data_IF_330276870540
#
_entry.id   IF_330276870540
#
_cell.length_a   1.000
_cell.length_b   1.000
_cell.length_c   1.000
_cell.angle_alpha   90.00
_cell.angle_beta   90.00
_cell.angle_gamma   90.00
#
_symmetry.space_group_name_H-M   'P 1'
#
loop_
_entity.id
_entity.type
_entity.pdbx_description
1 polymer ?
#
# COMPACT_ATOMS: atom_id res chain seq x y z
N UNK A 1 -18.92 -6.03 -31.06
CA UNK A 1 -17.34 -6.59 -30.73
C UNK A 1 -16.21 -5.92 -30.32
N UNK A 2 -16.32 -6.45 -28.40
CA UNK A 2 -15.53 -5.78 -28.13
C UNK A 2 -14.09 -6.50 -28.04
N UNK A 3 -13.09 -6.46 -28.14
CA UNK A 3 -11.92 -6.36 -28.53
C UNK A 3 -11.57 -6.91 -27.05
N UNK A 4 -11.23 -8.23 -26.58
CA UNK A 4 -10.55 -8.63 -25.79
C UNK A 4 -9.12 -8.14 -25.69
N UNK A 5 -8.81 -6.95 -24.62
CA UNK A 5 -7.50 -6.61 -24.92
C UNK A 5 -6.74 -7.58 -24.16
N UNK A 6 -5.89 -8.37 -24.96
CA UNK A 6 -4.51 -8.86 -24.60
C UNK A 6 -3.91 -8.65 -23.16
N UNK A 7 -3.91 -9.75 -22.07
CA UNK A 7 -3.44 -10.03 -20.94
C UNK A 7 -1.82 -9.66 -21.24
N UNK A 8 -1.39 -8.19 -22.02
CA UNK A 8 0.03 -7.69 -21.50
C UNK A 8 0.11 -6.74 -20.82
N UNK A 9 1.01 -7.44 -19.53
CA UNK A 9 1.54 -6.87 -18.22
C UNK A 9 2.43 -5.07 -18.85
N UNK A 10 2.38 -4.30 -17.83
CA UNK A 10 2.40 -3.04 -18.10
C UNK A 10 3.62 -2.77 -18.82
N UNK A 11 4.04 -2.66 -19.89
CA UNK A 11 5.39 -1.96 -20.57
C UNK A 11 5.34 -0.45 -19.86
N UNK A 12 6.78 -0.44 -19.88
CA UNK A 12 7.45 0.90 -19.27
C UNK A 12 7.88 1.53 -20.55
N UNK A 13 7.07 2.73 -20.53
CA UNK A 13 7.09 3.98 -21.65
C UNK A 13 7.90 4.90 -20.88
N UNK A 14 9.04 5.52 -22.28
CA UNK A 14 9.97 6.62 -21.92
C UNK A 14 9.44 7.95 -21.45
N UNK A 15 8.29 8.13 -21.66
CA UNK A 15 7.66 9.69 -21.21
C UNK A 15 6.78 9.00 -19.24
N UNK A 16 7.48 8.09 -18.91
CA UNK A 16 6.67 7.79 -17.71
C UNK A 16 7.49 7.62 -16.61
N UNK A 17 9.13 7.77 -17.23
CA UNK A 17 10.53 7.05 -16.25
C UNK A 17 10.64 8.02 -15.30
N UNK A 18 10.49 9.28 -15.45
CA UNK A 18 10.56 10.26 -14.78
C UNK A 18 9.95 10.70 -13.30
N UNK A 19 8.59 9.75 -13.80
CA UNK A 19 7.43 10.09 -12.66
C UNK A 19 7.79 8.77 -12.09
N UNK A 20 8.11 7.76 -12.64
CA UNK A 20 8.36 6.39 -11.95
C UNK A 20 9.29 6.73 -11.08
N UNK A 21 10.81 7.29 -11.10
CA UNK A 21 11.92 7.56 -10.28
C UNK A 21 11.89 8.19 -8.99
N UNK A 22 11.23 9.45 -9.30
CA UNK A 22 9.99 10.22 -8.67
C UNK A 22 9.38 9.40 -7.75
N UNK A 23 8.23 8.25 -7.82
CA UNK A 23 7.65 7.76 -7.12
C UNK A 23 8.16 6.90 -6.07
N UNK A 24 9.24 6.22 -6.80
CA UNK A 24 10.12 5.15 -6.19
C UNK A 24 10.81 5.78 -4.77
N UNK A 25 11.93 7.04 -5.21
CA UNK A 25 12.39 7.91 -4.31
C UNK A 25 11.56 8.28 -3.06
N UNK A 26 10.66 8.74 -2.94
CA UNK A 26 9.44 9.44 -2.31
C UNK A 26 8.70 8.44 -1.87
N UNK A 27 7.89 7.66 -2.14
CA UNK A 27 6.48 6.83 -2.17
C UNK A 27 7.05 5.30 -1.80
N UNK A 28 7.90 5.06 -2.37
CA UNK A 28 8.00 3.56 -1.99
C UNK A 28 9.09 3.45 -0.23
N UNK A 29 8.07 2.47 0.52
CA UNK A 29 8.46 2.22 1.67
C UNK A 29 9.57 0.64 1.79
N UNK A 30 9.77 -0.06 0.95
CA UNK A 30 10.46 -1.00 0.92
C UNK A 30 11.06 -1.40 -0.59
N UNK A 31 12.05 -1.39 -0.36
CA UNK A 31 13.47 -1.88 -1.87
C UNK A 31 12.75 -1.92 -2.90
N UNK A 32 13.06 -1.58 -3.88
CA UNK A 32 12.20 -2.07 -5.47
C UNK A 32 12.81 -2.59 -6.17
N UNK A 33 13.25 -3.73 -5.71
CA UNK A 33 13.62 -4.70 -7.21
C UNK A 33 13.56 -4.63 -8.25
N UNK A 34 14.48 -3.65 -9.47
CA UNK A 34 14.18 -3.68 -10.39
C UNK A 34 14.67 -2.28 -10.96
N UNK A 35 14.06 -1.40 -10.55
CA UNK A 35 14.00 -0.06 -10.80
C UNK A 35 12.76 0.62 -11.54
N UNK A 36 12.63 1.35 -12.29
CA UNK A 36 11.54 2.13 -13.18
C UNK A 36 11.70 1.80 -14.35
N UNK A 37 12.85 1.32 -14.96
CA UNK A 37 13.31 0.91 -16.04
C UNK A 37 12.84 -0.74 -16.25
N UNK A 38 12.58 -1.39 -15.55
CA UNK A 38 11.67 -2.66 -15.69
C UNK A 38 10.37 -2.86 -15.58
N UNK A 39 9.49 -3.65 -16.19
CA UNK A 39 8.34 -3.58 -16.31
C UNK A 39 7.52 -4.35 -14.49
N UNK A 40 8.82 -5.18 -14.26
CA UNK A 40 8.23 -5.68 -13.08
C UNK A 40 8.80 -4.70 -11.62
N UNK A 41 9.66 -3.86 -11.84
CA UNK A 41 9.97 -3.00 -11.41
C UNK A 41 8.86 -2.04 -11.07
N UNK A 42 8.17 -1.27 -12.06
CA UNK A 42 7.25 -0.52 -12.62
C UNK A 42 5.87 -0.85 -11.80
N UNK A 43 6.11 -2.38 -11.84
CA UNK A 43 4.40 -2.92 -11.03
C UNK A 43 4.72 -2.55 -9.21
N UNK A 44 6.15 -3.11 -8.86
CA UNK A 44 6.54 -2.98 -7.65
C UNK A 44 6.27 -1.32 -7.28
N UNK A 45 6.54 -0.09 -8.13
CA UNK A 45 6.71 1.34 -7.59
C UNK A 45 5.15 1.60 -7.70
N UNK A 46 4.31 1.02 -8.42
CA UNK A 46 3.08 1.74 -8.54
C UNK A 46 2.06 1.02 -6.98
N UNK A 47 2.31 -0.44 -7.08
CA UNK A 47 1.73 -1.02 -5.99
C UNK A 47 2.14 -0.23 -4.62
N UNK A 48 3.40 0.14 -4.44
CA UNK A 48 3.95 0.69 -3.17
C UNK A 48 3.25 2.07 -3.34
N UNK A 49 3.46 2.91 -4.17
CA UNK A 49 2.60 4.13 -4.22
C UNK A 49 1.12 4.10 -4.02
N UNK A 50 0.15 3.13 -4.49
CA UNK A 50 -0.51 3.02 -4.31
C UNK A 50 -1.25 2.53 -3.03
N UNK A 51 -0.39 2.13 -1.95
CA UNK A 51 -0.16 1.71 -0.16
C UNK A 51 0.20 2.97 0.22
N UNK A 52 0.82 3.42 -0.31
CA UNK A 52 1.33 5.40 0.35
C UNK A 52 0.50 6.51 0.24
N UNK A 53 -0.65 5.99 -0.87
CA UNK A 53 -1.73 7.24 -1.32
C UNK A 53 -1.24 8.24 -1.67
N UNK A 54 0.22 8.40 -2.36
CA UNK A 54 0.49 9.15 -3.32
C UNK A 54 -0.04 9.33 -4.10
N UNK A 55 -0.09 10.68 -5.17
CA UNK A 55 -0.79 10.76 -6.25
C UNK A 55 -0.15 10.45 -7.57
N UNK A 56 -0.60 9.84 -8.61
CA UNK A 56 0.00 9.97 -9.82
C UNK A 56 -0.57 10.85 -10.79
N UNK A 57 0.24 11.64 -11.49
CA UNK A 57 0.48 12.23 -12.55
C UNK A 57 -0.36 12.08 -14.09
N UNK A 58 0.63 10.99 -14.47
CA UNK A 58 0.72 10.62 -16.03
C UNK A 58 -0.78 9.72 -16.08
N UNK A 59 -1.63 9.90 -17.18
CA UNK A 59 -2.74 9.07 -17.24
C UNK A 59 -2.59 7.27 -17.57
N UNK A 60 -1.71 7.33 -18.15
CA UNK A 60 -1.14 5.47 -18.25
C UNK A 60 -0.44 4.96 -17.46
N UNK A 61 0.09 5.52 -16.04
CA UNK A 61 0.37 5.29 -14.71
C UNK A 61 -0.81 4.98 -13.71
N UNK A 62 -1.70 5.80 -14.25
CA UNK A 62 -3.11 5.82 -12.99
C UNK A 62 -3.84 4.75 -13.94
N UNK A 63 -4.27 4.81 -14.91
CA UNK A 63 -4.70 3.13 -15.48
C UNK A 63 -3.85 1.83 -15.01
N UNK A 64 -2.23 1.95 -15.22
CA UNK A 64 -1.79 0.84 -14.78
C UNK A 64 -1.90 0.54 -13.78
N UNK A 65 -1.69 1.17 -12.24
CA UNK A 65 -1.98 1.50 -11.15
C UNK A 65 -3.60 0.35 -11.16
N UNK A 66 -4.67 1.29 -11.23
CA UNK A 66 -5.52 0.80 -11.10
C UNK A 66 -5.52 -0.93 -11.40
N UNK A 67 -5.41 -1.11 -12.50
CA UNK A 67 -5.12 -2.51 -13.15
C UNK A 67 -4.20 -3.48 -12.17
N UNK A 68 -2.95 -3.26 -12.01
CA UNK A 68 -2.09 -3.45 -10.84
C UNK A 68 -3.03 -3.71 -9.56
N UNK A 69 -3.32 -3.13 -8.93
CA UNK A 69 -3.96 -3.54 -7.69
C UNK A 69 -5.19 -3.83 -7.89
N UNK A 70 -6.25 -3.99 -8.79
CA UNK A 70 -7.50 -4.73 -8.86
C UNK A 70 -6.64 -6.29 -9.00
N UNK A 71 -5.51 -6.60 -9.43
CA UNK A 71 -4.74 -8.36 -9.57
C UNK A 71 -4.45 -8.87 -8.49
N UNK A 72 -3.56 -7.57 -7.80
CA UNK A 72 -1.93 -8.03 -6.79
C UNK A 72 -2.99 -8.09 -5.68
N UNK A 73 -4.49 -8.03 -5.29
CA UNK A 73 -5.48 -8.21 -4.02
C UNK A 73 -6.30 -9.33 -4.01
N UNK A 74 -6.52 -10.01 -5.69
CA UNK A 74 -7.40 -11.22 -5.85
C UNK A 74 -5.85 -12.08 -6.07
N UNK A 75 -4.21 -11.88 -6.73
CA UNK A 75 -3.38 -12.74 -6.28
C UNK A 75 -3.00 -12.55 -5.26
N UNK A 76 -2.88 -11.92 -4.28
CA UNK A 76 -2.70 -12.41 -2.75
C UNK A 76 -3.69 -12.78 -1.56
N UNK A 77 -4.82 -12.64 -2.28
CA UNK A 77 -5.85 -13.67 -1.21
C UNK A 77 -5.95 -15.09 -1.92
N UNK A 78 -5.14 -15.47 -2.78
CA UNK A 78 -5.00 -16.70 -3.44
C UNK A 78 -3.93 -17.47 -2.53
N UNK A 79 -2.64 -16.49 -3.04
CA UNK A 79 -1.43 -16.53 -1.86
C UNK A 79 -1.92 -17.37 -0.52
N UNK A 80 -2.75 -16.44 -0.18
CA UNK A 80 -2.86 -16.95 1.49
C UNK A 80 -3.94 -17.64 1.68
N UNK A 81 -4.77 -17.80 0.94
CA UNK A 81 -5.65 -19.43 1.22
C UNK A 81 -5.03 -20.83 0.84
N UNK A 82 -4.14 -20.53 -0.32
CA UNK A 82 -3.02 -21.59 -0.36
C UNK A 82 -2.49 -22.18 0.37
N UNK A 83 -1.95 -20.96 1.23
CA UNK A 83 -0.42 -20.93 2.22
C UNK A 83 -1.54 -21.23 4.01
N UNK A 84 -2.54 -21.11 4.09
CA UNK A 84 -3.30 -21.64 4.66
C UNK A 84 -3.44 -22.79 4.72
N UNK A 85 -3.54 -23.02 3.98
CA UNK A 85 -4.62 -25.06 3.19
C UNK A 85 -3.00 -25.92 3.58
N UNK A 86 -1.79 -25.16 3.40
CA UNK A 86 -0.42 -26.13 3.36
C UNK A 86 -0.57 -26.05 5.22
N UNK A 87 -1.18 -25.18 5.80
CA UNK A 87 -0.70 -25.30 7.37
C UNK A 87 0.50 -24.41 7.81
N UNK A 88 0.89 -23.92 7.50
CA UNK A 88 2.18 -22.80 7.89
C UNK A 88 1.34 -21.62 8.24
N UNK A 89 0.99 -21.63 9.44
CA UNK A 89 0.37 -20.44 10.40
C UNK A 89 1.47 -19.08 10.57
N UNK A 90 3.10 -19.40 10.42
CA UNK A 90 3.33 -18.44 10.22
C UNK A 90 3.63 -17.41 9.26
N UNK A 91 3.67 -18.03 7.81
CA UNK A 91 3.58 -17.58 6.55
C UNK A 91 1.74 -17.29 6.58
N UNK A 92 1.04 -18.07 6.99
CA UNK A 92 0.05 -17.42 6.25
C UNK A 92 -0.69 -15.87 7.13
N UNK A 93 0.03 -15.72 8.55
CA UNK A 93 0.05 -14.63 9.07
C UNK A 93 0.74 -13.80 8.28
N UNK A 94 1.93 -13.79 7.50
CA UNK A 94 2.20 -12.62 6.81
C UNK A 94 1.54 -12.48 5.70
N UNK A 95 1.13 -13.70 4.92
CA UNK A 95 0.48 -13.37 3.56
C UNK A 95 -0.79 -12.75 4.26
N UNK A 96 -1.35 -12.94 5.23
CA UNK A 96 -2.68 -11.80 5.68
C UNK A 96 -2.47 -10.41 5.64
N UNK A 97 -0.97 -10.41 6.81
CA UNK A 97 -1.12 -8.82 7.02
C UNK A 97 -0.47 -8.42 5.15
N UNK A 98 -0.29 -8.64 4.28
CA UNK A 98 -0.32 -8.36 2.87
C UNK A 98 -0.85 -8.10 2.23
N UNK A 99 -2.00 -8.98 2.39
CA UNK A 99 -3.59 -8.69 2.36
C UNK A 99 -4.36 -7.46 2.88
N UNK A 100 -4.01 -7.10 3.96
CA UNK A 100 -4.71 -6.08 4.36
C UNK A 100 -3.94 -4.89 4.35
N UNK A 101 -2.47 -4.97 4.10
CA UNK A 101 -1.81 -3.43 3.90
C UNK A 101 -2.64 -3.30 2.24
N UNK A 102 -2.39 -3.94 1.02
CA UNK A 102 -3.10 -3.57 0.32
C UNK A 102 -4.42 -3.48 0.17
N UNK A 103 -5.75 -4.54 0.52
CA UNK A 103 -6.85 -3.56 0.84
C UNK A 103 -7.09 -2.29 1.50
N UNK A 104 -6.14 -2.30 2.52
CA UNK A 104 -6.61 -0.80 3.70
C UNK A 104 -5.55 0.19 3.05
N UNK A 105 -4.64 -0.14 2.07
CA UNK A 105 -3.59 1.21 1.55
C UNK A 105 -3.22 1.66 2.61
N UNK A 106 -2.82 0.54 3.85
CA UNK A 106 -1.89 0.99 5.17
C UNK A 106 -0.90 0.27 5.40
N UNK A 107 0.66 0.88 5.60
CA UNK A 107 1.43 0.28 6.05
C UNK A 107 1.37 -0.60 6.99
N UNK A 108 1.99 -1.75 7.47
CA UNK A 108 2.11 -2.59 8.71
C UNK A 108 3.01 -1.72 9.93
N UNK A 109 3.42 -0.92 9.74
CA UNK A 109 4.31 0.33 10.79
C UNK A 109 3.36 1.71 10.69
N UNK A 110 2.45 1.99 10.31
CA UNK A 110 1.61 2.90 9.80
C UNK A 110 0.48 2.63 11.14
N UNK A 111 -0.40 3.46 11.87
CA UNK A 111 -1.15 3.44 12.86
C UNK A 111 -2.54 2.63 12.63
N UNK A 112 -2.87 1.41 12.93
CA UNK A 112 -4.23 0.95 12.14
C UNK A 112 -5.35 2.03 12.01
N UNK A 113 -5.02 3.05 13.24
CA UNK A 113 -6.30 4.30 13.43
C UNK A 113 -6.82 4.66 11.76
N UNK A 114 -5.66 5.26 11.16
CA UNK A 114 -5.87 5.10 9.64
C UNK A 114 -6.99 4.83 8.72
N UNK A 115 -7.67 3.74 9.46
CA UNK A 115 -8.74 2.66 9.27
C UNK A 115 -10.16 3.55 9.07
N UNK A 116 -10.17 4.39 10.13
CA UNK A 116 -11.31 5.36 10.33
C UNK A 116 -10.81 6.83 9.64
N UNK A 117 -12.19 7.14 8.77
CA UNK A 117 -11.85 8.19 8.12
C UNK A 117 -12.85 9.52 8.47
N UNK A 118 -12.93 9.27 10.15
CA UNK A 118 -13.43 10.32 11.10
C UNK A 118 -12.26 11.27 11.61
N UNK A 119 -11.14 10.70 11.08
CA UNK A 119 -10.12 10.89 12.31
C UNK A 119 -9.50 12.03 11.23
N UNK A 120 -8.74 13.19 11.62
CA UNK A 120 -8.53 14.04 11.02
C UNK A 120 -7.00 13.69 10.39
N UNK A 121 -6.52 13.93 9.48
CA UNK A 121 -5.32 13.79 9.02
C UNK A 121 -3.95 14.38 10.43
N UNK A 122 -3.62 15.55 10.93
CA UNK A 122 -3.07 15.64 11.95
C UNK A 122 -3.12 15.15 13.14
N UNK A 123 -3.97 14.59 13.41
CA UNK A 123 -4.91 13.54 14.41
C UNK A 123 -3.70 12.45 14.63
N UNK A 124 -3.52 11.72 13.37
CA UNK A 124 -2.99 10.39 12.67
C UNK A 124 -1.75 10.95 12.64
N UNK A 125 -1.16 11.87 11.81
CA UNK A 125 0.28 12.68 12.18
C UNK A 125 1.15 11.88 13.31
N UNK A 126 0.15 13.09 14.46
CA UNK A 126 0.55 13.11 15.58
C UNK A 126 0.97 11.79 16.40
N UNK A 127 -0.38 10.89 16.16
CA UNK A 127 0.03 9.33 17.27
C UNK A 127 1.00 8.65 16.01
N UNK A 128 1.21 8.74 15.04
CA UNK A 128 2.50 8.16 14.25
C UNK A 128 3.61 8.70 14.69
N UNK A 129 3.84 10.11 15.03
CA UNK A 129 5.04 10.36 15.17
C UNK A 129 5.78 10.52 16.53
N UNK A 130 4.46 10.39 17.19
CA UNK A 130 4.85 9.94 18.87
C UNK A 130 4.96 8.49 19.04
N UNK A 131 4.61 7.70 17.91
CA UNK A 131 4.78 6.07 18.54
C UNK A 131 3.97 5.72 19.54
N UNK A 132 2.70 6.40 19.39
CA UNK A 132 1.83 5.63 19.98
C UNK A 132 0.97 4.41 19.68
N UNK A 133 1.08 3.40 20.77
CA UNK A 133 0.91 2.46 20.37
C UNK A 133 -0.92 2.39 20.76
N UNK A 134 -1.86 1.33 20.13
CA UNK A 134 -3.12 1.18 20.12
C UNK A 134 -3.43 1.33 21.79
N UNK A 135 -2.74 0.28 22.64
CA UNK A 135 -3.24 -0.02 24.05
C UNK A 135 -3.08 0.91 24.74
N UNK A 136 -1.79 1.89 24.87
CA UNK A 136 -1.17 2.98 25.24
C UNK A 136 -2.73 4.17 25.14
N UNK A 137 -3.19 4.49 23.86
CA UNK A 137 -4.09 5.58 23.47
C UNK A 137 -5.31 5.05 23.82
N UNK A 138 -5.84 3.90 24.07
CA UNK A 138 -6.72 2.77 24.93
C UNK A 138 -6.81 3.31 26.71
N UNK A 139 -5.71 2.86 26.89
CA UNK A 139 -5.54 3.06 28.67
C UNK A 139 -5.62 4.45 28.80
N UNK A 140 -5.27 6.01 28.14
CA UNK A 140 -5.74 7.27 28.20
C UNK A 140 -7.21 7.84 28.42
N UNK A 141 -7.02 8.50 29.69
CA UNK A 141 -8.04 9.40 29.86
C UNK A 141 -8.59 10.47 28.44
N UNK A 142 -9.85 10.58 28.37
CA UNK A 142 -10.25 11.88 27.30
C UNK A 142 -9.55 13.25 27.37
N UNK A 143 -8.88 13.47 28.53
CA UNK A 143 -8.66 14.40 28.38
C UNK A 143 -7.06 14.55 27.82
N UNK A 144 -6.35 13.45 28.53
CA UNK A 144 -4.85 13.01 28.13
C UNK A 144 -4.83 12.96 26.76
N UNK A 145 -5.81 12.14 26.19
CA UNK A 145 -6.08 12.05 24.39
C UNK A 145 -6.18 13.46 23.81
N UNK A 146 -6.89 14.29 24.21
CA UNK A 146 -7.47 15.74 24.14
C UNK A 146 -5.90 16.27 23.75
N UNK A 147 -4.97 16.39 25.23
CA UNK A 147 -4.27 16.77 25.61
C UNK A 147 -2.75 16.43 24.61
N UNK A 148 -2.70 15.12 24.54
CA UNK A 148 -1.93 14.72 23.37
C UNK A 148 -1.44 14.76 21.97
N UNK A 149 -2.65 14.61 21.27
CA UNK A 149 -3.13 14.48 20.32
C UNK A 149 -3.81 15.42 19.13
N UNK A 150 -4.25 16.37 19.71
CA UNK A 150 -4.76 18.11 19.14
C UNK A 150 -4.13 19.09 19.96
#
# INVERSE_FOLDING_TARGET
MASQALVTPPCVREDELEELDFLMDNSCKVFVKGGSENSYGKVNILLQNYISRCPVETFSLVSDQAYIVQNATRILRALFDMVLRAGGATMAGRMLTLCKVVERQTWNFETPLRQFSELGFNVLKNIEEKNLSLEQIRDLGCKDIGAKLL
#
